data_IF_187357565678
#
_entry.id   IF_187357565678
#
_cell.length_a   1.000
_cell.length_b   1.000
_cell.length_c   1.000
_cell.angle_alpha   90.00
_cell.angle_beta   90.00
_cell.angle_gamma   90.00
#
_symmetry.space_group_name_H-M   'P 1'
#
loop_
_entity.id
_entity.type
_entity.pdbx_description
1 polymer ?
#
# COMPACT_ATOMS: atom_id res chain seq x y z
N UNK A 1 -3.31 9.35 -12.77
CA UNK A 1 -2.95 9.30 -11.49
C UNK A 1 -1.26 8.71 -12.52
N UNK A 2 0.16 9.24 -12.36
CA UNK A 2 0.93 8.96 -13.17
C UNK A 2 1.55 7.95 -12.14
N UNK A 3 2.03 6.27 -12.85
CA UNK A 3 2.92 5.45 -11.95
C UNK A 3 4.17 5.55 -12.54
N UNK A 4 5.44 5.55 -11.49
CA UNK A 4 6.75 5.00 -12.30
C UNK A 4 6.60 3.80 -11.62
N UNK A 5 7.25 2.76 -12.28
CA UNK A 5 7.91 1.42 -12.12
C UNK A 5 9.43 1.39 -12.62
N UNK A 6 10.13 0.86 -11.43
CA UNK A 6 11.55 0.69 -11.29
C UNK A 6 11.86 -0.72 -10.64
N UNK A 7 12.29 -1.21 -11.33
CA UNK A 7 12.60 -2.69 -10.87
C UNK A 7 14.15 -3.06 -11.35
N UNK A 8 14.75 -3.61 -10.54
CA UNK A 8 16.71 -3.98 -10.47
C UNK A 8 16.17 -5.72 -9.99
N UNK A 9 16.83 -6.66 -10.70
CA UNK A 9 16.96 -7.84 -10.59
C UNK A 9 18.22 -8.70 -10.49
N UNK A 10 18.76 -9.30 -9.43
CA UNK A 10 20.25 -9.71 -9.65
C UNK A 10 20.48 -11.22 -10.54
N UNK A 11 21.12 -11.47 -11.66
CA UNK A 11 21.12 -12.77 -12.67
C UNK A 11 21.90 -13.11 -12.00
N UNK A 12 22.11 -14.73 -11.38
CA UNK A 12 23.49 -15.36 -11.40
C UNK A 12 23.60 -15.91 -12.32
N UNK A 13 24.53 -15.48 -12.46
CA UNK A 13 25.74 -15.94 -14.37
C UNK A 13 26.52 -17.28 -14.46
N UNK A 14 25.84 -17.63 -13.03
CA UNK A 14 26.69 -19.23 -12.63
C UNK A 14 27.75 -19.73 -12.34
N UNK A 15 28.90 -19.13 -13.12
CA UNK A 15 30.42 -18.78 -13.16
C UNK A 15 30.95 -18.08 -11.86
N UNK A 16 31.41 -18.25 -10.94
CA UNK A 16 31.51 -17.69 -10.36
C UNK A 16 32.79 -16.72 -10.20
N UNK A 17 33.68 -16.73 -11.52
CA UNK A 17 34.48 -15.74 -12.06
C UNK A 17 33.77 -14.29 -12.23
N UNK A 18 32.35 -14.41 -12.72
CA UNK A 18 31.69 -13.62 -13.09
C UNK A 18 31.11 -13.21 -11.54
N UNK A 19 30.85 -11.71 -11.65
CA UNK A 19 30.41 -11.10 -10.38
C UNK A 19 28.31 -11.47 -11.48
N UNK A 20 27.24 -10.73 -10.22
CA UNK A 20 25.83 -10.75 -10.92
C UNK A 20 25.74 -10.27 -12.25
N UNK A 21 25.09 -10.47 -13.45
CA UNK A 21 24.37 -10.06 -14.05
C UNK A 21 23.20 -9.38 -13.48
N UNK A 22 22.73 -8.17 -14.11
CA UNK A 22 21.53 -7.66 -13.59
C UNK A 22 20.70 -7.09 -14.79
N UNK A 23 19.39 -7.29 -14.46
CA UNK A 23 17.92 -6.88 -15.66
C UNK A 23 17.58 -5.57 -15.09
N UNK A 24 17.54 -4.63 -15.57
CA UNK A 24 16.83 -3.78 -15.10
C UNK A 24 15.41 -3.45 -16.25
N UNK A 25 14.15 -2.94 -15.35
CA UNK A 25 13.18 -2.66 -16.17
C UNK A 25 12.79 -1.01 -15.56
N UNK A 26 12.28 -0.29 -16.42
CA UNK A 26 12.05 0.76 -15.96
C UNK A 26 10.74 1.66 -17.09
N UNK A 27 9.68 2.10 -16.42
CA UNK A 27 8.94 2.60 -17.22
C UNK A 27 7.85 3.49 -16.86
N UNK A 28 6.75 4.32 -17.02
CA UNK A 28 6.04 5.03 -16.87
C UNK A 28 4.57 4.60 -17.38
N UNK A 29 3.79 4.81 -16.55
CA UNK A 29 2.17 4.77 -16.97
C UNK A 29 1.69 5.71 -16.28
N UNK A 30 0.28 6.26 -17.31
CA UNK A 30 -0.67 7.17 -16.72
C UNK A 30 -2.25 6.14 -16.65
N UNK A 31 -2.97 6.29 -15.34
CA UNK A 31 -3.94 5.86 -15.11
C UNK A 31 -5.35 6.87 -14.99
N UNK A 32 -5.87 6.42 -14.88
CA UNK A 32 -7.31 7.65 -14.91
C UNK A 32 -8.56 6.81 -13.80
N UNK A 33 -8.66 7.93 -13.14
CA UNK A 33 -9.70 7.31 -11.86
C UNK A 33 -10.46 8.90 -11.52
N UNK A 34 -11.92 7.87 -11.25
CA UNK A 34 -13.08 9.34 -10.65
C UNK A 34 -12.57 9.39 -8.98
N UNK A 35 -12.89 10.19 -8.45
CA UNK A 35 -13.55 10.57 -7.08
C UNK A 35 -14.74 11.32 -7.42
N UNK A 36 -15.41 10.56 -6.09
CA UNK A 36 -16.71 11.54 -5.81
C UNK A 36 -17.16 11.74 -4.52
N UNK A 37 -17.32 12.60 -3.94
CA UNK A 37 -17.68 13.04 -2.93
C UNK A 37 -18.96 13.55 -2.33
N UNK A 38 -19.72 13.46 -1.58
CA UNK A 38 -20.83 13.67 -0.75
C UNK A 38 -21.27 13.79 1.03
N UNK A 39 -21.67 14.97 1.02
CA UNK A 39 -21.72 15.60 2.00
C UNK A 39 -23.16 16.59 2.28
N UNK A 40 -23.76 15.69 3.64
CA UNK A 40 -24.82 16.12 3.97
C UNK A 40 -25.06 16.76 5.49
N UNK A 41 -25.43 17.54 5.62
CA UNK A 41 -25.68 18.10 6.83
C UNK A 41 -27.36 18.16 7.40
N UNK A 42 -27.41 16.98 8.19
CA UNK A 42 -28.77 16.94 8.84
C UNK A 42 -29.23 17.63 10.27
N UNK A 43 -28.13 18.04 10.72
CA UNK A 43 -28.10 19.53 11.81
C UNK A 43 -27.12 20.07 11.59
N UNK A 44 -27.29 21.51 11.77
CA UNK A 44 -26.09 22.30 12.05
C UNK A 44 -24.91 21.92 13.09
N UNK A 45 -25.15 20.64 14.04
CA UNK A 45 -24.16 20.13 14.46
C UNK A 45 -23.50 18.58 13.92
N UNK A 46 -24.27 17.95 13.25
CA UNK A 46 -24.76 16.54 12.33
C UNK A 46 -24.45 16.32 11.14
N UNK A 47 -23.26 16.12 10.48
CA UNK A 47 -22.90 15.63 9.03
C UNK A 47 -22.17 14.59 8.93
N UNK A 48 -22.92 13.35 7.63
CA UNK A 48 -22.84 12.63 7.69
C UNK A 48 -21.24 12.75 5.61
N UNK A 49 -20.78 11.95 5.63
CA UNK A 49 -19.88 12.33 4.52
C UNK A 49 -19.69 10.75 4.07
N UNK A 50 -19.80 10.93 2.42
CA UNK A 50 -19.37 9.33 1.63
C UNK A 50 -18.47 9.98 0.36
N UNK A 51 -17.26 9.33 0.26
CA UNK A 51 -16.74 9.54 -0.84
C UNK A 51 -16.06 8.01 -1.11
N UNK A 52 -16.22 8.12 -2.54
CA UNK A 52 -15.76 6.90 -3.52
C UNK A 52 -14.33 7.14 -3.90
N UNK A 53 -13.75 6.33 -4.56
CA UNK A 53 -12.62 6.51 -5.42
C UNK A 53 -12.52 5.11 -6.17
N UNK A 54 -12.95 5.33 -7.24
CA UNK A 54 -12.28 4.22 -8.20
C UNK A 54 -11.10 3.54 -8.44
N UNK A 55 -11.30 2.12 -9.18
CA UNK A 55 -10.06 1.81 -9.22
C UNK A 55 -9.52 2.59 -10.41
N UNK A 56 -7.68 2.56 -10.36
CA UNK A 56 -6.88 3.35 -11.24
C UNK A 56 -6.41 1.92 -12.26
N UNK A 57 -6.15 1.62 -13.28
CA UNK A 57 -5.40 0.52 -13.60
C UNK A 57 -3.84 1.42 -14.24
N UNK A 58 -2.93 0.72 -13.92
CA UNK A 58 -2.21 0.91 -14.15
C UNK A 58 -1.12 0.26 -15.20
N UNK A 59 -0.87 0.06 -16.39
CA UNK A 59 0.21 -1.12 -17.38
C UNK A 59 1.11 -0.44 -17.86
N UNK A 60 2.14 -1.06 -17.61
CA UNK A 60 3.68 -0.61 -17.62
C UNK A 60 4.31 -1.94 -18.85
N UNK A 61 4.72 -1.36 -20.11
CA UNK A 61 5.57 -2.24 -20.84
C UNK A 61 6.73 -1.83 -20.80
N UNK A 62 7.75 -2.15 -20.14
CA UNK A 62 9.34 -1.92 -19.82
C UNK A 62 9.62 -2.81 -20.50
N UNK A 63 10.82 -2.47 -21.09
CA UNK A 63 11.76 -3.08 -22.44
C UNK A 63 12.95 -3.82 -20.94
N UNK A 64 13.54 -5.34 -21.57
CA UNK A 64 14.29 -5.82 -20.41
C UNK A 64 15.36 -5.40 -20.68
N UNK A 65 16.39 -4.66 -19.76
CA UNK A 65 18.03 -4.45 -19.81
C UNK A 65 18.43 -4.62 -19.61
N UNK A 66 19.72 -5.71 -19.94
CA UNK A 66 20.47 -6.76 -19.45
C UNK A 66 21.92 -6.15 -19.42
N UNK A 67 22.70 -6.11 -18.06
CA UNK A 67 24.02 -5.95 -18.13
C UNK A 67 24.72 -6.95 -17.17
N UNK A 68 26.06 -6.73 -17.55
CA UNK A 68 27.11 -7.57 -17.06
C UNK A 68 26.56 -9.51 -16.89
N UNK A 69 25.92 -9.71 -18.15
CA UNK A 69 25.93 -11.26 -18.47
C UNK A 69 27.18 -12.15 -18.53
N UNK A 70 27.27 -13.27 -18.16
CA UNK A 70 28.47 -14.04 -18.50
C UNK A 70 27.93 -14.55 -20.00
N UNK A 71 29.28 -15.00 -21.19
CA UNK A 71 28.74 -15.12 -22.06
C UNK A 71 27.48 -16.38 -22.25
N UNK A 72 28.36 -17.71 -21.55
CA UNK A 72 26.87 -18.53 -21.99
C UNK A 72 25.52 -18.06 -20.93
N UNK A 73 25.02 -17.46 -20.30
CA UNK A 73 23.87 -16.90 -19.82
C UNK A 73 23.62 -15.89 -21.11
N UNK A 74 24.16 -15.15 -21.61
CA UNK A 74 24.15 -13.87 -22.39
C UNK A 74 23.55 -14.98 -24.24
N UNK A 75 24.41 -16.09 -24.00
CA UNK A 75 24.04 -17.13 -25.27
C UNK A 75 22.61 -17.63 -25.32
N UNK A 76 22.13 -18.27 -23.89
CA UNK A 76 20.97 -18.74 -23.60
C UNK A 76 19.53 -17.78 -23.84
N UNK A 77 19.77 -16.62 -23.18
CA UNK A 77 18.74 -15.43 -23.18
C UNK A 77 18.48 -15.10 -24.49
N UNK A 78 20.02 -14.46 -25.91
CA UNK A 78 19.52 -14.68 -26.87
C UNK A 78 19.02 -15.72 -27.49
N UNK A 79 19.41 -16.78 -27.98
CA UNK A 79 18.75 -18.47 -27.87
C UNK A 79 16.95 -18.37 -27.72
N UNK A 80 16.94 -17.49 -26.79
CA UNK A 80 15.17 -17.73 -26.02
C UNK A 80 14.43 -16.55 -26.81
N UNK A 81 15.16 -15.80 -27.34
CA UNK A 81 14.65 -14.23 -28.05
C UNK A 81 14.42 -13.15 -26.49
N UNK A 82 15.07 -14.11 -25.40
CA UNK A 82 15.08 -12.89 -24.63
C UNK A 82 15.66 -11.59 -24.43
N UNK A 83 16.42 -10.91 -24.97
CA UNK A 83 17.45 -10.29 -24.84
C UNK A 83 16.85 -8.61 -25.33
N UNK A 84 15.47 -8.85 -25.71
CA UNK A 84 14.96 -7.55 -25.90
C UNK A 84 13.29 -7.89 -25.90
N UNK A 85 13.11 -8.73 -25.05
CA UNK A 85 11.64 -9.06 -24.31
C UNK A 85 11.14 -7.57 -23.88
N UNK A 86 9.54 -7.34 -24.00
CA UNK A 86 8.99 -6.85 -23.36
C UNK A 86 8.45 -6.97 -22.14
N UNK A 87 8.19 -6.87 -21.22
CA UNK A 87 7.63 -7.80 -20.04
C UNK A 87 6.40 -6.21 -19.97
N UNK A 88 5.52 -6.86 -20.05
CA UNK A 88 4.17 -5.79 -19.14
C UNK A 88 3.97 -6.07 -17.95
N UNK A 89 3.67 -5.05 -17.13
CA UNK A 89 2.77 -5.26 -15.47
C UNK A 89 2.11 -4.76 -15.48
N UNK A 90 0.71 -5.23 -15.29
CA UNK A 90 -0.14 -4.68 -15.08
C UNK A 90 -0.61 -4.71 -13.52
N UNK A 91 -1.03 -3.32 -12.85
CA UNK A 91 -1.21 -2.85 -11.75
C UNK A 91 -2.45 -2.24 -10.97
N UNK A 92 -3.29 -2.75 -10.42
CA UNK A 92 -4.57 -2.44 -10.18
C UNK A 92 -4.70 -1.65 -8.66
N UNK A 93 -4.48 -0.28 -9.12
CA UNK A 93 -4.91 0.84 -7.49
C UNK A 93 -6.09 0.59 -7.01
N UNK A 94 -6.43 -0.19 -6.10
CA UNK A 94 -7.49 -0.45 -5.16
C UNK A 94 -8.91 0.51 -5.52
N UNK A 95 -9.69 0.39 -5.69
CA UNK A 95 -11.01 1.65 -5.60
C UNK A 95 -11.48 1.54 -3.70
N UNK A 96 -11.66 2.38 -3.85
CA UNK A 96 -12.32 2.49 -1.81
C UNK A 96 -13.36 3.23 -1.73
N UNK A 97 -14.35 3.06 -0.70
CA UNK A 97 -15.60 3.62 -0.43
C UNK A 97 -15.43 3.67 0.91
N UNK A 98 -15.55 5.30 1.38
CA UNK A 98 -15.90 5.34 3.05
C UNK A 98 -16.88 6.55 3.44
N UNK A 99 -17.76 6.06 4.68
CA UNK A 99 -18.52 6.58 5.08
C UNK A 99 -18.10 7.05 6.19
N UNK A 100 -18.50 8.75 6.67
CA UNK A 100 -17.97 8.98 8.03
C UNK A 100 -19.31 9.84 8.38
N UNK A 101 -19.16 9.99 9.91
CA UNK A 101 -20.16 10.81 10.75
C UNK A 101 -19.66 12.04 11.96
N UNK A 102 -19.64 13.02 11.65
CA UNK A 102 -19.42 14.18 12.54
C UNK A 102 -20.07 14.23 13.48
N UNK A 103 -20.61 14.57 14.59
CA UNK A 103 -21.73 15.24 15.46
C UNK A 103 -21.24 15.84 16.61
N UNK A 104 -21.53 17.29 17.06
CA UNK A 104 -21.41 18.30 18.05
C UNK A 104 -22.16 18.14 19.04
N UNK A 105 -21.95 16.73 19.64
CA UNK A 105 -22.93 16.52 21.11
C UNK A 105 -22.87 17.32 22.04
N UNK A 106 -22.37 18.48 22.24
CA UNK A 106 -22.29 19.77 23.03
C UNK A 106 -21.34 20.54 22.76
N UNK A 107 -21.38 21.61 23.44
CA UNK A 107 -20.17 22.81 23.07
C UNK A 107 -19.18 22.80 23.64
N UNK A 108 -18.88 21.70 24.14
CA UNK A 108 -17.37 21.46 24.46
C UNK A 108 -17.69 19.69 23.55
N UNK A 109 -17.97 19.03 23.40
CA UNK A 109 -17.85 18.02 22.56
C UNK A 109 -18.19 17.76 21.32
N UNK A 110 -17.18 16.84 20.30
CA UNK A 110 -17.73 16.42 19.30
C UNK A 110 -17.55 14.67 19.11
N UNK A 111 -17.88 14.07 18.59
CA UNK A 111 -17.53 12.81 18.10
C UNK A 111 -18.02 12.63 16.54
N UNK A 112 -16.83 11.30 16.38
CA UNK A 112 -16.88 11.12 14.91
C UNK A 112 -16.41 10.10 15.04
N UNK A 113 -17.06 9.08 13.99
CA UNK A 113 -16.29 7.83 13.14
C UNK A 113 -16.60 7.74 11.67
N UNK A 114 -16.25 6.88 11.37
CA UNK A 114 -16.04 6.38 10.11
C UNK A 114 -16.20 5.15 9.41
N UNK A 115 -16.04 4.33 8.54
CA UNK A 115 -15.97 3.15 8.40
C UNK A 115 -15.39 3.08 6.63
N UNK A 116 -14.57 2.25 6.37
CA UNK A 116 -14.19 2.36 5.12
C UNK A 116 -14.09 1.03 4.37
N UNK A 117 -13.60 0.53 3.16
CA UNK A 117 -13.91 -0.54 2.52
C UNK A 117 -12.85 -0.09 1.29
N UNK A 118 -11.63 -0.94 0.82
CA UNK A 118 -10.68 -1.08 0.32
C UNK A 118 -10.48 -2.46 -0.79
N UNK A 119 -10.75 -2.86 -1.82
CA UNK A 119 -10.66 -3.90 -2.66
C UNK A 119 -9.22 -4.35 -3.11
N UNK A 120 -8.33 -4.35 -2.23
CA UNK A 120 -7.10 -5.04 -2.36
C UNK A 120 -6.97 -6.51 -3.00
N UNK A 121 -8.25 -7.21 -2.76
CA UNK A 121 -8.30 -8.28 -3.76
C UNK A 121 -7.92 -8.24 -5.40
N UNK A 122 -8.34 -7.20 -5.80
CA UNK A 122 -7.74 -6.34 -7.22
C UNK A 122 -6.20 -6.32 -7.11
N UNK A 123 -5.62 -5.46 -6.29
CA UNK A 123 -3.97 -4.96 -5.99
C UNK A 123 -3.18 -6.08 -6.31
N UNK A 124 -3.81 -7.36 -5.63
CA UNK A 124 -3.11 -8.56 -5.56
C UNK A 124 -2.96 -9.50 -6.86
N UNK A 125 -3.91 -8.69 -7.90
CA UNK A 125 -4.00 -9.70 -9.23
C UNK A 125 -2.70 -8.95 -10.47
N UNK A 126 -1.51 -9.41 -9.98
CA UNK A 126 -0.37 -8.99 -10.54
C UNK A 126 0.10 -9.58 -12.07
N UNK A 127 -0.50 -8.98 -12.94
CA UNK A 127 -0.17 -9.51 -14.72
C UNK A 127 0.91 -9.51 -15.09
N UNK A 128 1.71 -10.08 -15.50
CA UNK A 128 3.10 -10.06 -15.95
C UNK A 128 2.91 -11.22 -17.53
N UNK A 129 3.29 -9.95 -18.22
CA UNK A 129 3.41 -10.60 -19.78
C UNK A 129 4.85 -10.20 -20.30
N UNK A 130 5.22 -11.82 -21.13
CA UNK A 130 6.33 -11.80 -21.95
C UNK A 130 6.12 -11.27 -23.67
N UNK A 131 6.63 -10.11 -23.81
CA UNK A 131 5.92 -9.88 -25.65
C UNK A 131 7.13 -9.72 -26.21
N UNK A 132 7.58 -9.83 -26.94
CA UNK A 132 8.28 -9.84 -28.12
C UNK A 132 9.72 -10.55 -27.90
N UNK A 133 9.21 -12.07 -27.64
CA UNK A 133 10.01 -13.14 -27.35
C UNK A 133 9.59 -14.45 -28.76
N UNK A 134 10.66 -15.35 -28.78
CA UNK A 134 10.06 -16.79 -29.64
C UNK A 134 8.69 -16.89 -28.80
N UNK A 135 8.25 -17.41 -27.70
CA UNK A 135 6.92 -17.63 -27.22
C UNK A 135 6.85 -16.78 -26.08
N UNK A 136 5.83 -16.03 -26.82
CA UNK A 136 5.34 -14.90 -25.78
C UNK A 136 4.46 -15.69 -24.98
N UNK A 137 4.24 -15.30 -23.50
CA UNK A 137 3.82 -16.15 -22.06
C UNK A 137 3.27 -14.61 -21.98
N UNK A 138 1.98 -14.92 -21.08
CA UNK A 138 1.32 -14.22 -20.13
C UNK A 138 1.20 -14.65 -18.81
N UNK A 139 1.50 -14.20 -17.71
CA UNK A 139 1.37 -14.98 -16.69
C UNK A 139 0.56 -14.28 -15.51
N UNK A 140 -0.40 -14.44 -14.89
CA UNK A 140 -1.07 -13.86 -13.51
C UNK A 140 -0.22 -14.41 -12.57
N UNK A 141 -0.42 -13.69 -11.50
CA UNK A 141 0.63 -13.57 -10.15
C UNK A 141 -0.54 -13.33 -9.06
N UNK A 142 -1.57 -14.36 -8.68
CA UNK A 142 -2.56 -14.03 -7.93
C UNK A 142 -1.93 -13.83 -6.37
N UNK A 143 -1.49 -12.62 -5.87
CA UNK A 143 -1.33 -12.88 -4.46
C UNK A 143 -1.90 -12.97 -3.45
N UNK A 144 -2.94 -13.78 -3.27
CA UNK A 144 -4.44 -13.95 -2.41
C UNK A 144 -4.91 -12.94 -1.19
N UNK A 145 -4.56 -11.13 -2.17
CA UNK A 145 -5.25 -10.62 -1.41
C UNK A 145 -6.77 -10.52 -0.87
N UNK A 146 -6.91 -10.03 0.15
CA UNK A 146 -8.64 -10.03 0.46
C UNK A 146 -8.94 -8.51 0.70
N UNK A 147 -9.71 -8.21 0.28
CA UNK A 147 -10.39 -6.73 0.71
C UNK A 147 -10.36 -5.75 2.10
N UNK A 148 -10.03 -4.90 2.77
CA UNK A 148 -9.77 -4.92 3.76
C UNK A 148 -11.09 -3.59 4.34
N UNK A 149 -11.41 -3.90 5.47
CA UNK A 149 -11.98 -2.82 6.18
C UNK A 149 -11.49 -1.96 7.27
N UNK A 150 -11.76 -0.84 7.52
CA UNK A 150 -11.21 0.08 7.98
C UNK A 150 -12.70 0.91 9.42
N UNK A 151 -12.17 0.70 10.21
CA UNK A 151 -13.49 1.21 11.36
C UNK A 151 -12.76 2.01 12.38
N UNK A 152 -13.25 3.64 12.51
CA UNK A 152 -12.54 4.51 13.70
C UNK A 152 -14.09 4.95 14.31
N UNK A 153 -13.48 5.82 15.01
CA UNK A 153 -14.07 6.24 16.13
C UNK A 153 -13.11 7.55 16.86
N UNK A 154 -13.65 8.48 17.11
CA UNK A 154 -13.14 9.77 18.05
C UNK A 154 -13.73 10.83 18.51
N UNK A 155 -13.37 11.26 18.96
CA UNK A 155 -13.93 12.19 20.25
C UNK A 155 -13.10 14.07 20.07
N UNK A 156 -13.63 15.29 20.45
CA UNK A 156 -13.21 15.83 20.35
C UNK A 156 -13.55 16.84 21.86
N UNK A 157 -12.46 17.28 22.14
CA UNK A 157 -12.74 18.41 23.36
C UNK A 157 -12.28 19.50 23.50
N UNK A 158 -13.11 20.61 23.74
CA UNK A 158 -12.85 21.75 24.01
C UNK A 158 -12.69 22.51 25.15
N UNK A 159 -11.51 22.24 25.62
CA UNK A 159 -10.79 22.01 26.85
C UNK A 159 -10.85 23.79 27.43
N UNK A 160 -10.80 24.51 26.42
CA UNK A 160 -11.02 25.95 26.69
C UNK A 160 -10.90 26.76 25.79
N UNK A 161 -11.33 27.67 25.48
CA UNK A 161 -10.96 28.74 24.64
C UNK A 161 -9.20 29.33 24.47
N UNK A 162 -8.17 29.14 24.03
CA UNK A 162 -8.18 28.31 22.91
C UNK A 162 -7.41 26.95 22.39
N UNK A 163 -8.15 26.23 23.35
CA UNK A 163 -7.53 24.51 23.05
C UNK A 163 -8.51 23.41 22.57
N UNK A 164 -8.24 22.78 21.92
CA UNK A 164 -9.33 21.60 21.16
C UNK A 164 -8.06 20.30 21.10
N UNK A 165 -8.80 19.22 21.99
CA UNK A 165 -7.97 18.18 22.20
C UNK A 165 -8.90 17.08 21.43
N UNK A 166 -8.12 16.28 20.58
CA UNK A 166 -8.68 15.07 19.39
C UNK A 166 -8.08 13.64 20.02
N UNK A 167 -9.27 13.20 20.34
CA UNK A 167 -8.62 11.32 20.56
C UNK A 167 -9.79 10.47 19.65
N UNK A 168 -8.70 9.50 19.15
CA UNK A 168 -9.21 8.57 18.20
C UNK A 168 -8.71 7.18 18.52
N UNK A 169 -9.39 5.93 18.08
CA UNK A 169 -9.39 4.82 17.97
C UNK A 169 -9.47 3.66 16.42
N UNK A 170 -8.97 3.49 15.89
CA UNK A 170 -9.16 3.07 14.16
C UNK A 170 -8.56 1.23 14.56
N UNK A 171 -9.39 0.82 13.97
CA UNK A 171 -8.66 -0.93 13.64
C UNK A 171 -9.14 -1.20 11.83
N UNK A 172 -7.77 -1.69 11.66
CA UNK A 172 -8.15 -2.13 9.72
C UNK A 172 -7.79 -3.56 9.87
N UNK A 173 -8.34 -4.22 9.03
CA UNK A 173 -8.42 -5.39 9.06
C UNK A 173 -6.93 -6.05 7.73
N UNK A 174 -6.64 -7.11 7.76
CA UNK A 174 -5.11 -7.55 7.45
C UNK A 174 -5.92 -7.45 5.41
N UNK A 175 -4.63 -7.63 4.90
CA UNK A 175 -5.51 -7.63 3.39
C UNK A 175 -4.84 -9.09 3.17
N UNK A 176 -3.93 -9.66 3.81
CA UNK A 176 -2.90 -11.45 3.88
C UNK A 176 -3.99 -12.35 4.56
N UNK A 177 -3.57 -13.77 4.10
CA UNK A 177 -3.75 -14.60 4.97
C UNK A 177 -2.04 -14.59 5.91
N UNK A 178 -2.01 -16.09 6.71
CA UNK A 178 -1.23 -16.35 7.37
C UNK A 178 0.26 -16.94 6.48
N UNK A 179 -0.91 -17.83 5.43
CA UNK A 179 0.20 -18.67 4.25
C UNK A 179 0.58 -17.82 3.03
N UNK A 180 0.11 -16.50 3.17
CA UNK A 180 0.13 -15.90 1.53
C UNK A 180 1.10 -14.72 1.69
N UNK A 181 1.96 -14.55 3.64
CA UNK A 181 2.61 -13.02 4.08
C UNK A 181 3.83 -12.91 3.19
N UNK A 182 4.13 -11.82 2.63
CA UNK A 182 5.17 -12.08 1.91
C UNK A 182 6.40 -10.83 2.87
N UNK A 183 7.25 -11.53 2.95
CA UNK A 183 8.34 -10.69 4.11
C UNK A 183 8.44 -9.44 3.52
N UNK A 184 8.32 -8.93 2.05
CA UNK A 184 8.49 -7.91 1.78
C UNK A 184 7.66 -6.83 1.81
N UNK A 185 6.59 -7.45 2.24
CA UNK A 185 5.01 -6.57 2.50
C UNK A 185 4.32 -7.05 3.51
N UNK A 186 5.34 -6.87 5.15
CA UNK A 186 4.67 -7.83 6.42
C UNK A 186 3.68 -6.52 6.92
N UNK A 187 2.29 -6.65 6.26
CA UNK A 187 1.51 -6.07 6.90
C UNK A 187 0.21 -7.24 7.41
N UNK A 188 -0.18 -6.48 8.71
CA UNK A 188 -1.07 -7.13 9.43
C UNK A 188 -2.14 -6.69 10.06
N UNK A 189 -3.42 -6.97 10.21
CA UNK A 189 -4.36 -6.20 10.88
C UNK A 189 -4.01 -5.40 11.71
N UNK A 190 -4.39 -4.23 11.71
CA UNK A 190 -3.86 -3.09 12.97
C UNK A 190 -4.78 -1.97 13.85
N UNK A 191 -4.44 -2.10 15.42
CA UNK A 191 -4.96 -1.38 15.86
C UNK A 191 -4.29 0.46 15.92
N UNK A 192 -4.76 1.82 16.19
CA UNK A 192 -4.32 2.70 15.90
C UNK A 192 -5.10 3.54 16.97
N UNK A 193 -4.17 3.94 17.78
CA UNK A 193 -4.07 5.21 19.10
C UNK A 193 -3.99 6.62 18.54
N UNK A 194 -4.65 7.10 18.06
CA UNK A 194 -4.03 8.89 17.84
C UNK A 194 -4.80 9.94 19.33
N UNK A 195 -4.15 10.70 19.33
CA UNK A 195 -3.73 11.68 20.26
C UNK A 195 -3.25 12.79 19.89
N UNK A 196 -4.25 14.17 20.11
CA UNK A 196 -3.74 15.45 19.76
C UNK A 196 -4.03 16.76 20.23
N UNK A 197 -3.49 17.64 20.33
CA UNK A 197 -3.81 18.89 20.85
C UNK A 197 -3.66 20.34 19.80
N UNK A 198 -4.29 20.94 19.48
CA UNK A 198 -4.51 22.13 18.39
C UNK A 198 -4.71 23.37 19.56
N UNK A 199 -3.53 24.44 19.52
CA UNK A 199 -3.92 25.72 19.80
C UNK A 199 -4.30 26.84 19.09
N UNK A 200 -5.81 27.47 19.12
CA UNK A 200 -5.97 28.78 18.00
C UNK A 200 -5.20 29.89 18.73
N UNK A 201 -4.21 30.40 18.55
CA UNK A 201 -3.31 31.49 19.15
C UNK A 201 -4.16 33.12 18.63
N UNK A 202 -4.63 33.10 17.38
CA UNK A 202 -5.24 34.16 17.12
C UNK A 202 -6.43 33.15 15.96
N UNK A 203 -7.41 34.95 15.63
CA UNK A 203 -8.40 34.32 13.95
C UNK A 203 -7.76 33.86 12.90
N UNK A 204 -6.29 34.31 12.78
CA UNK A 204 -5.85 33.62 11.77
C UNK A 204 -4.64 32.98 11.70
N UNK A 205 -4.25 32.33 12.79
CA UNK A 205 -3.30 31.13 13.31
C UNK A 205 -3.28 30.66 14.50
N UNK A 206 -3.78 29.14 13.71
CA UNK A 206 -3.13 28.00 14.69
C UNK A 206 -1.88 26.96 14.68
N UNK A 207 -1.97 26.12 15.09
CA UNK A 207 -1.04 25.12 15.21
C UNK A 207 -1.74 24.39 16.25
N UNK A 208 -1.04 22.79 16.04
CA UNK A 208 -1.34 21.73 16.80
C UNK A 208 -0.03 20.32 16.37
N UNK A 209 -0.60 19.77 17.41
CA UNK A 209 0.25 18.52 17.64
C UNK A 209 0.16 17.04 17.63
N UNK A 210 0.34 16.30 16.82
CA UNK A 210 -0.15 14.64 17.09
C UNK A 210 0.49 13.83 17.23
N UNK A 211 0.20 12.28 18.02
CA UNK A 211 0.83 11.76 17.82
C UNK A 211 -0.55 10.40 17.75
N UNK A 212 0.33 9.06 16.93
CA UNK A 212 -0.57 7.80 16.77
C UNK A 212 0.74 6.88 17.08
N UNK A 213 -0.42 6.03 17.77
CA UNK A 213 0.44 4.40 17.74
C UNK A 213 -0.13 3.74 17.27
N UNK A 214 0.29 3.05 16.12
CA UNK A 214 0.38 1.55 15.59
C UNK A 214 0.67 0.54 15.93
N UNK A 215 -0.53 -0.19 16.39
CA UNK A 215 0.04 -1.26 17.14
C UNK A 215 -0.32 -2.92 15.81
N UNK A 216 0.14 -3.66 15.65
CA UNK A 216 0.24 -4.53 14.25
C UNK A 216 0.23 -5.94 15.15
N UNK A 217 0.49 -6.41 16.58
CA UNK A 217 0.47 -7.42 17.12
C UNK A 217 1.42 -8.36 16.17
N UNK A 218 1.05 -9.78 16.40
CA UNK A 218 2.31 -10.71 15.76
C UNK A 218 2.22 -11.22 14.43
N UNK A 219 3.06 -11.33 13.31
CA UNK A 219 2.52 -11.86 11.56
C UNK A 219 3.55 -12.69 11.85
N UNK A 220 2.59 -13.92 11.42
CA UNK A 220 3.00 -15.06 11.40
C UNK A 220 3.71 -15.22 9.96
N UNK A 221 4.57 -15.93 9.44
CA UNK A 221 5.02 -16.42 7.90
C UNK A 221 5.17 -17.48 7.75
N UNK A 222 4.53 -18.04 6.76
CA UNK A 222 4.55 -19.79 6.26
C UNK A 222 4.66 -19.98 4.66
N UNK A 223 5.67 -19.73 4.08
CA UNK A 223 5.89 -19.52 2.23
C UNK A 223 6.75 -20.80 2.36
N UNK A 224 5.78 -21.89 1.16
CA UNK A 224 6.28 -22.41 0.79
C UNK A 224 7.30 -22.85 -0.38
N UNK A 225 8.02 -23.34 -0.33
CA UNK A 225 8.81 -23.44 -1.63
C UNK A 225 7.98 -24.46 -2.43
N UNK A 226 7.23 -24.10 -3.63
CA UNK A 226 6.35 -24.52 -5.05
C UNK A 226 7.73 -24.71 -5.87
N UNK A 227 8.63 -24.42 -5.74
CA UNK A 227 9.91 -24.85 -7.17
C UNK A 227 10.53 -26.42 -6.74
N UNK A 228 10.04 -27.29 -7.55
CA UNK A 228 10.91 -28.35 -7.36
C UNK A 228 12.44 -28.71 -7.04
N UNK A 229 13.39 -29.30 -6.25
CA UNK A 229 14.06 -29.16 -5.55
C UNK A 229 15.59 -29.17 -6.95
N UNK A 230 15.13 -29.86 -7.73
CA UNK A 230 15.91 -29.86 -9.43
C UNK A 230 15.98 -28.81 -9.86
N UNK A 231 15.30 -27.59 -9.81
CA UNK A 231 15.27 -26.30 -10.21
C UNK A 231 15.67 -25.46 -9.44
N UNK A 232 16.33 -25.72 -8.14
CA UNK A 232 16.89 -24.85 -7.18
C UNK A 232 15.98 -24.13 -6.12
N UNK A 233 14.77 -25.53 -5.44
CA UNK A 233 14.24 -25.27 -4.21
C UNK A 233 15.06 -24.06 -3.29
N UNK A 234 14.53 -22.68 -2.70
CA UNK A 234 14.90 -22.31 -2.46
C UNK A 234 14.60 -22.38 -0.47
N UNK A 235 14.11 -23.47 -0.45
CA UNK A 235 13.60 -23.71 1.23
C UNK A 235 12.39 -22.88 1.35
N UNK A 236 11.70 -23.81 2.54
CA UNK A 236 10.82 -22.88 3.18
C UNK A 236 10.92 -21.94 3.96
N UNK A 237 10.16 -21.04 3.93
CA UNK A 237 10.27 -19.41 5.14
C UNK A 237 9.25 -19.49 6.00
N UNK A 238 10.17 -19.82 7.14
CA UNK A 238 8.75 -20.30 8.30
C UNK A 238 9.41 -19.21 9.31
N UNK A 239 8.72 -17.96 9.74
CA UNK A 239 9.36 -17.46 11.10
C UNK A 239 7.94 -16.50 11.39
N UNK A 240 8.46 -15.60 12.37
CA UNK A 240 7.10 -14.64 13.09
C UNK A 240 7.94 -13.41 13.22
N UNK A 241 7.41 -12.24 12.79
CA UNK A 241 7.38 -10.62 13.04
C UNK A 241 6.92 -10.71 14.50
N UNK A 242 7.36 -9.96 15.67
CA UNK A 242 6.54 -10.14 16.94
C UNK A 242 6.89 -8.64 17.41
N UNK A 243 5.56 -7.97 17.97
CA UNK A 243 5.40 -6.57 18.51
C UNK A 243 5.62 -5.92 17.36
N UNK A 244 4.63 -5.66 16.40
CA UNK A 244 4.59 -4.96 15.20
C UNK A 244 4.37 -3.83 15.76
N UNK A 245 4.88 -2.56 15.81
CA UNK A 245 4.35 -1.41 16.36
C UNK A 245 5.22 0.04 15.31
N UNK A 246 4.53 0.94 15.16
CA UNK A 246 4.53 2.61 14.69
C UNK A 246 4.57 3.28 15.04
N UNK A 247 5.37 4.52 15.77
CA UNK A 247 4.71 5.71 16.18
C UNK A 247 5.03 6.58 15.28
N UNK A 248 3.72 7.45 15.03
CA UNK A 248 3.66 8.86 14.42
C UNK A 248 3.66 9.92 15.30
N UNK A 249 4.12 11.04 14.90
CA UNK A 249 4.64 12.13 15.28
C UNK A 249 4.04 13.61 14.19
N UNK A 250 3.13 14.10 14.74
CA UNK A 250 2.79 15.47 13.70
C UNK A 250 2.76 16.39 13.85
N UNK A 251 3.49 17.85 13.58
CA UNK A 251 2.69 18.90 13.90
C UNK A 251 3.03 19.56 12.61
N UNK A 252 1.70 20.60 12.86
CA UNK A 252 0.99 21.46 11.84
C UNK A 252 1.08 22.83 11.98
N UNK A 253 0.76 23.74 11.11
CA UNK A 253 0.48 25.12 11.50
C UNK A 253 -0.48 25.83 10.32
N UNK A 254 -1.10 26.38 10.31
CA UNK A 254 -2.17 26.72 9.77
C UNK A 254 -2.26 28.21 9.83
N UNK A 255 -2.49 29.11 8.56
CA UNK A 255 -2.53 30.56 8.56
C UNK A 255 -3.32 30.92 7.27
N UNK A 256 -4.54 31.65 7.97
CA UNK A 256 -5.42 32.37 7.10
C UNK A 256 -5.11 33.73 6.99
N UNK A 257 -5.26 33.83 5.87
CA UNK A 257 -5.08 35.69 4.72
C UNK A 257 -6.36 36.23 4.89
#
# INVERSE_FOLDING_TARGET
>A
MNGIYRNKVAINNVNPQYGDGQLKMDDNAWGWGVNLGLLYEFTKGTRFGLTWNSQVNLDFGAQAEFSNLAPGVQTLLSRRGLMNAKINVGINVPQQLMGSVFSQTTDSWALFGSIGWQQWSKFGQVIFGIEDTLNPTSLTQELDFKDTWHFAAGAQYRLSAPWLLNFGVAYDTDFQDGSSVSPMMPANSAWRFGVGAENQVSKTFKWGVAAEYLYGGTLDTNLQSTLPVEVGQRGDLVGSYEDIGTLFFGIYLNWTF
#
